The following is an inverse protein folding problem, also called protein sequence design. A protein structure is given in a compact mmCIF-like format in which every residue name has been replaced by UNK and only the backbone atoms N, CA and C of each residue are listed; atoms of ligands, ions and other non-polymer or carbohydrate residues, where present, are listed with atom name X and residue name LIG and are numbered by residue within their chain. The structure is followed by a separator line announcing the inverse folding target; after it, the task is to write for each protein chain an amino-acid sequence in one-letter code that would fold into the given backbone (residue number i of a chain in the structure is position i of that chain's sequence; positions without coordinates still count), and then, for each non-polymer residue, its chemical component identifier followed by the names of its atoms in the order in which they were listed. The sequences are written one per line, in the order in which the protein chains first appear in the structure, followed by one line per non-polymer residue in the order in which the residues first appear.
data_IF_389669528471
#
_entry.id   IF_389669528471
#
_cell.length_a   1.000
_cell.length_b   1.000
_cell.length_c   1.000
_cell.angle_alpha   90.00
_cell.angle_beta   90.00
_cell.angle_gamma   90.00
#
_symmetry.space_group_name_H-M   'P 1'
#
loop_
_entity.id
_entity.type
_entity.pdbx_description
1 polymer ?
#
# COMPACT_ATOMS: atom_id res chain seq x y z
N UNK A 1 4.47 2.12 4.03
CA UNK A 1 4.48 3.29 2.91
C UNK A 1 5.26 2.11 1.39
N UNK A 2 6.38 1.65 1.55
CA UNK A 2 7.11 0.77 0.68
C UNK A 2 6.37 -0.05 -0.13
N UNK A 3 5.47 -1.04 1.09
CA UNK A 3 4.69 -1.97 0.67
C UNK A 3 3.45 -1.65 -0.20
N UNK A 4 2.88 -0.65 -0.25
CA UNK A 4 1.87 0.19 -1.23
C UNK A 4 2.74 0.15 -2.04
N UNK A 5 4.03 0.79 -2.47
CA UNK A 5 4.63 1.08 -3.92
C UNK A 5 4.70 0.00 -4.65
N UNK A 6 5.55 -1.11 -3.62
CA UNK A 6 5.33 -2.66 -4.15
C UNK A 6 4.37 -3.07 -4.74
N UNK A 7 2.50 -2.79 -4.10
CA UNK A 7 1.85 -3.22 -5.09
C UNK A 7 1.32 -2.56 -6.08
N UNK A 8 1.53 -1.23 -6.29
CA UNK A 8 0.86 -0.38 -7.07
C UNK A 8 2.55 -0.82 -8.59
N UNK A 9 3.54 -0.85 -8.36
CA UNK A 9 4.48 -1.47 -9.41
C UNK A 9 4.08 -2.71 -10.29
N UNK A 10 3.98 -3.75 -9.22
CA UNK A 10 3.44 -4.78 -9.58
C UNK A 10 1.68 -4.56 -10.89
N UNK A 11 0.81 -3.86 -10.06
CA UNK A 11 -0.20 -3.11 -10.65
C UNK A 11 -0.01 -2.89 -12.65
N UNK A 12 1.26 -1.76 -12.14
CA UNK A 12 1.53 -0.98 -13.29
C UNK A 12 2.18 -1.83 -13.93
N UNK A 13 3.11 -2.90 -13.96
CA UNK A 13 4.00 -4.08 -14.49
C UNK A 13 2.92 -4.55 -15.42
N UNK A 14 1.77 -4.83 -14.32
CA UNK A 14 1.17 -6.05 -15.22
C UNK A 14 0.20 -5.43 -16.64
N UNK A 15 -0.20 -4.03 -15.71
CA UNK A 15 -0.76 -3.46 -17.45
C UNK A 15 -0.12 -2.89 -18.20
N UNK A 16 0.67 -2.85 -18.18
CA UNK A 16 1.98 -2.88 -19.51
C UNK A 16 2.32 -4.48 -19.92
N UNK A 17 2.91 -5.47 -19.84
CA UNK A 17 2.59 -6.84 -20.28
C UNK A 17 1.08 -6.87 -20.58
N UNK A 18 -0.30 -6.56 -20.04
CA UNK A 18 -1.57 -6.58 -20.70
C UNK A 18 -1.50 -5.88 -22.15
N UNK A 19 -0.91 -4.87 -22.58
CA UNK A 19 -1.09 -3.85 -23.41
C UNK A 19 -0.09 -4.12 -24.39
N UNK A 20 0.77 -5.01 -24.12
CA UNK A 20 1.84 -5.69 -25.20
C UNK A 20 1.02 -6.68 -25.90
N UNK A 21 0.68 -6.89 -27.02
CA UNK A 21 0.24 -8.17 -28.15
C UNK A 21 1.02 -9.04 -28.21
N UNK A 22 2.51 -8.31 -28.27
CA UNK A 22 3.55 -9.85 -28.69
C UNK A 22 3.37 -10.02 -27.26
N UNK A 23 3.46 -10.07 -26.36
CA UNK A 23 3.80 -11.10 -25.42
C UNK A 23 2.33 -11.19 -25.02
N UNK A 24 1.01 -11.39 -25.16
CA UNK A 24 0.04 -11.96 -25.10
C UNK A 24 -0.08 -13.33 -25.88
N UNK A 25 0.60 -13.36 -26.87
CA UNK A 25 0.23 -14.34 -27.79
C UNK A 25 1.60 -15.41 -27.27
N UNK A 26 2.42 -15.62 -26.96
CA UNK A 26 2.81 -16.44 -25.96
C UNK A 26 2.32 -17.11 -24.51
N UNK A 27 1.21 -16.56 -24.56
CA UNK A 27 0.47 -17.03 -23.09
C UNK A 27 -0.92 -18.18 -23.25
N UNK A 28 -0.27 -19.39 -23.79
CA UNK A 28 -1.34 -20.51 -24.30
C UNK A 28 -1.75 -21.30 -22.42
N UNK A 29 -1.51 -20.92 -21.89
CA UNK A 29 -1.23 -21.57 -20.16
C UNK A 29 -1.62 -21.01 -19.48
N UNK A 30 -2.78 -20.28 -19.34
CA UNK A 30 -3.88 -20.08 -18.06
C UNK A 30 -3.40 -19.69 -16.80
N UNK A 31 -3.06 -18.66 -16.37
CA UNK A 31 -3.31 -18.18 -15.22
C UNK A 31 -2.62 -18.17 -14.18
N UNK A 32 -1.36 -19.14 -14.21
CA UNK A 32 -0.26 -19.18 -13.31
C UNK A 32 1.04 -18.47 -13.88
N UNK A 33 1.34 -18.75 -15.12
CA UNK A 33 2.62 -18.33 -15.90
C UNK A 33 2.64 -16.77 -15.43
N UNK A 34 1.93 -15.89 -15.97
CA UNK A 34 2.01 -14.27 -16.09
C UNK A 34 2.38 -13.90 -14.53
N UNK A 35 1.00 -13.54 -13.63
CA UNK A 35 1.43 -13.19 -12.63
C UNK A 35 3.06 -13.82 -12.32
N UNK A 36 3.58 -14.95 -12.16
CA UNK A 36 5.33 -15.45 -12.05
C UNK A 36 6.15 -14.34 -12.46
N UNK A 37 5.52 -14.56 -14.04
CA UNK A 37 7.12 -13.69 -14.56
C UNK A 37 7.01 -12.23 -14.52
N UNK A 38 5.79 -11.57 -14.22
CA UNK A 38 5.84 -10.37 -13.52
C UNK A 38 6.66 -10.58 -12.39
N UNK A 39 6.03 -11.19 -11.61
CA UNK A 39 6.50 -10.77 -10.20
C UNK A 39 8.13 -11.14 -10.33
N UNK A 40 8.63 -11.78 -11.09
CA UNK A 40 10.18 -12.45 -11.40
C UNK A 40 10.99 -11.03 -11.98
N UNK A 41 10.17 -10.75 -13.17
CA UNK A 41 10.91 -9.36 -13.42
C UNK A 41 10.77 -8.35 -12.73
N UNK A 42 9.98 -8.14 -11.42
CA UNK A 42 10.23 -7.22 -10.53
C UNK A 42 11.55 -7.49 -9.76
N UNK A 43 11.69 -8.55 -8.97
CA UNK A 43 12.40 -9.32 -8.38
C UNK A 43 13.67 -9.38 -8.78
N UNK A 44 14.00 -9.50 -10.07
CA UNK A 44 15.62 -9.92 -10.74
C UNK A 44 15.65 -8.22 -10.87
N UNK A 45 14.94 -7.04 -10.88
CA UNK A 45 15.35 -5.92 -10.86
C UNK A 45 15.93 -5.49 -9.30
N UNK A 46 15.25 -5.82 -8.37
CA UNK A 46 15.37 -5.52 -7.13
C UNK A 46 16.72 -6.86 -6.38
N UNK A 47 16.83 -7.68 -6.84
CA UNK A 47 17.78 -8.69 -6.09
C UNK A 47 18.97 -9.08 -7.14
N UNK A 48 20.04 -8.23 -6.91
CA UNK A 48 21.50 -8.52 -7.93
C UNK A 48 21.50 -10.41 -7.94
N UNK A 49 21.34 -11.02 -8.78
CA UNK A 49 21.64 -12.25 -9.29
C UNK A 49 20.46 -13.34 -9.15
N UNK A 50 19.34 -12.45 -8.91
CA UNK A 50 18.49 -13.36 -8.73
C UNK A 50 18.36 -14.42 -9.86
N UNK A 51 18.71 -14.53 -11.13
CA UNK A 51 19.05 -15.65 -11.95
C UNK A 51 19.65 -16.53 -11.30
N UNK A 52 20.66 -16.63 -10.55
CA UNK A 52 21.48 -17.67 -9.52
C UNK A 52 21.44 -18.13 -9.12
N UNK A 53 20.00 -17.25 -7.93
CA UNK A 53 19.53 -18.17 -6.80
C UNK A 53 19.10 -19.57 -7.26
N UNK A 54 19.13 -19.90 -5.96
CA UNK A 54 18.73 -21.75 -6.30
C UNK A 54 16.98 -21.42 -5.91
N UNK A 55 16.62 -22.21 -6.80
CA UNK A 55 14.78 -22.63 -7.10
C UNK A 55 14.33 -22.02 -5.42
N UNK A 56 14.70 -22.51 -4.16
CA UNK A 56 14.30 -22.65 -3.20
C UNK A 56 14.11 -21.49 -2.44
N UNK A 57 15.57 -20.57 -2.99
CA UNK A 57 15.79 -19.03 -2.45
C UNK A 57 14.46 -18.07 -3.51
N UNK A 58 14.11 -18.62 -4.47
CA UNK A 58 13.76 -18.04 -5.79
C UNK A 58 11.81 -17.88 -5.21
N UNK A 59 11.74 -19.48 -5.05
CA UNK A 59 10.24 -19.64 -4.20
C UNK A 59 9.97 -18.59 -2.82
N UNK A 60 11.07 -18.78 -2.19
CA UNK A 60 10.83 -17.80 -0.66
C UNK A 60 10.56 -17.05 -1.46
N UNK A 61 11.51 -15.87 -2.07
CA UNK A 61 11.27 -14.75 -2.24
C UNK A 61 9.78 -14.14 -3.09
N UNK A 62 9.40 -15.04 -3.57
CA UNK A 62 8.28 -15.04 -4.52
C UNK A 62 7.11 -14.87 -3.45
N UNK A 63 6.56 -15.92 -2.25
CA UNK A 63 6.38 -15.90 -0.99
C UNK A 63 6.15 -14.91 -0.42
N UNK A 64 7.27 -13.99 -0.19
CA UNK A 64 7.49 -12.56 0.38
C UNK A 64 6.68 -11.53 0.02
N UNK A 65 6.70 -12.19 -1.63
CA UNK A 65 6.74 -10.88 -2.98
C UNK A 65 5.61 -10.55 -2.66
N UNK A 66 4.87 -12.00 -2.35
CA UNK A 66 3.17 -12.14 -2.66
C UNK A 66 2.39 -11.34 -1.49
N UNK A 67 2.97 -12.03 0.21
CA UNK A 67 2.28 -11.74 1.27
C UNK A 67 2.59 -10.16 1.31
N UNK A 68 3.66 -9.70 1.06
CA UNK A 68 3.64 -8.11 0.78
C UNK A 68 3.50 -6.98 0.15
N UNK A 69 2.71 -7.81 -1.19
CA UNK A 69 1.78 -7.33 -1.97
C UNK A 69 0.61 -7.23 -1.94
N UNK A 70 -0.27 -8.39 -1.01
CA UNK A 70 -1.33 -8.23 -0.88
C UNK A 70 -1.66 -7.80 0.74
N UNK A 71 -0.28 -7.22 1.56
CA UNK A 71 -0.30 -6.42 2.52
C UNK A 71 -0.59 -5.03 1.75
N UNK A 72 0.32 -4.39 1.06
CA UNK A 72 0.53 -3.14 0.62
C UNK A 72 -1.13 -3.26 -0.30
N UNK A 73 -1.75 -4.28 -0.88
CA UNK A 73 -3.14 -3.64 -1.81
C UNK A 73 -3.84 -3.00 -0.79
N UNK A 74 -3.87 -4.02 0.59
CA UNK A 74 -4.82 -3.39 1.74
C UNK A 74 -4.57 -2.26 2.18
N UNK A 75 -3.66 -2.05 2.37
CA UNK A 75 -3.18 -0.69 3.10
C UNK A 75 -3.37 0.54 2.03
N UNK A 76 -3.43 0.30 0.55
CA UNK A 76 -3.83 0.91 -0.37
C UNK A 76 -5.36 1.20 -0.29
N UNK A 77 -6.25 0.30 -0.02
CA UNK A 77 -7.72 0.16 -0.26
C UNK A 77 -7.84 1.41 0.95
N UNK A 78 -7.62 1.21 2.66
CA UNK A 78 -7.64 2.04 3.76
C UNK A 78 -7.55 3.52 3.50
N UNK A 79 -6.27 3.76 2.38
CA UNK A 79 -5.16 4.74 2.31
C UNK A 79 -6.34 6.13 1.00
N UNK A 80 -6.45 5.06 0.01
CA UNK A 80 -7.92 5.74 -1.10
C UNK A 80 -8.96 6.28 -0.46
N UNK A 81 -9.46 5.53 0.66
CA UNK A 81 -10.37 6.37 1.27
C UNK A 81 -10.43 7.48 2.51
N UNK A 82 -9.60 6.82 3.38
CA UNK A 82 -9.17 7.71 4.52
C UNK A 82 -7.80 8.87 4.43
N UNK A 83 -7.48 8.85 3.26
CA UNK A 83 -6.06 9.37 2.88
C UNK A 83 -4.91 8.97 3.29
N UNK A 84 -3.47 9.29 2.97
CA UNK A 84 -2.46 8.60 3.70
C UNK A 84 -1.75 8.91 5.13
N UNK A 85 -2.31 9.73 5.30
CA UNK A 85 -2.06 10.03 6.99
C UNK A 85 -2.66 8.35 8.08
N UNK A 86 -3.48 7.98 7.06
CA UNK A 86 -3.89 6.42 7.89
C UNK A 86 -2.56 5.68 8.04
N UNK A 87 -2.02 6.06 7.17
CA UNK A 87 -0.53 4.91 7.27
C UNK A 87 0.84 5.26 8.42
N UNK A 88 0.50 6.59 9.09
CA UNK A 88 1.19 7.55 10.57
C UNK A 88 0.32 7.13 11.50
N UNK A 89 -0.58 7.29 11.70
CA UNK A 89 -1.68 7.50 12.78
C UNK A 89 -2.68 6.08 13.13
N UNK A 90 -2.11 5.35 12.20
CA UNK A 90 -3.45 4.22 12.36
C UNK A 90 -2.79 3.04 13.93
N UNK A 91 -3.71 3.19 14.42
CA UNK A 91 -3.55 2.27 15.85
C UNK A 91 -3.09 1.00 15.48
N UNK A 92 -2.93 0.33 16.49
CA UNK A 92 -1.88 -1.05 16.07
C UNK A 92 -3.10 -2.33 15.75
N UNK A 93 -4.49 -1.79 16.88
CA UNK A 93 -5.38 -3.08 16.12
C UNK A 93 -6.03 -2.70 15.07
N UNK A 94 -5.84 -1.28 14.21
CA UNK A 94 -5.98 -1.20 12.75
C UNK A 94 -4.84 -2.22 11.78
N UNK A 95 -3.39 -1.47 12.08
CA UNK A 95 -2.66 -2.47 11.81
C UNK A 95 -3.00 -3.89 11.79
N UNK A 96 -3.37 -4.77 12.47
CA UNK A 96 -3.13 -5.93 13.36
C UNK A 96 -4.39 -6.55 12.16
N UNK A 97 -5.78 -5.60 12.12
CA UNK A 97 -7.23 -6.15 10.96
C UNK A 97 -6.40 -6.02 9.35
N UNK A 98 -5.77 -5.10 9.18
CA UNK A 98 -5.01 -5.20 7.65
C UNK A 98 -3.80 -6.23 7.34
N UNK A 99 -3.15 -6.55 8.39
CA UNK A 99 -2.60 -8.38 8.64
C UNK A 99 -3.54 -9.36 8.32
N UNK A 100 -4.13 -9.20 8.85
CA UNK A 100 -5.25 -10.90 9.27
C UNK A 100 -5.70 -11.03 8.11
N UNK A 101 -5.33 -12.06 7.11
CA UNK A 101 -6.02 -12.58 6.31
C UNK A 101 -7.82 -13.25 6.08
N UNK A 102 -7.70 -13.48 7.07
CA UNK A 102 -9.74 -13.52 7.55
C UNK A 102 -10.34 -12.39 6.88
N UNK A 103 -10.23 -10.91 7.49
CA UNK A 103 -10.83 -10.26 7.29
C UNK A 103 -10.26 -9.78 5.60
N UNK A 104 -12.09 -9.56 5.15
CA UNK A 104 -12.14 -9.51 3.73
C UNK A 104 -11.78 -8.08 3.37
N UNK A 105 -11.52 -7.80 1.56
CA UNK A 105 -11.25 -6.60 1.46
C UNK A 105 -12.70 -5.76 1.65
N UNK A 106 -13.49 -6.17 1.81
CA UNK A 106 -15.08 -5.99 1.43
C UNK A 106 -15.23 -5.21 2.97
N UNK A 107 -14.80 -5.79 3.85
CA UNK A 107 -14.60 -5.46 5.76
C UNK A 107 -13.77 -4.42 6.20
N UNK A 108 -12.98 -4.46 5.35
CA UNK A 108 -12.16 -3.33 5.49
C UNK A 108 -12.36 -2.14 4.71
N UNK A 109 -13.22 -2.07 3.81
CA UNK A 109 -13.62 -0.88 3.04
C UNK A 109 -14.69 -0.56 3.97
N UNK A 110 -16.01 -1.35 4.21
CA UNK A 110 -17.02 -1.40 5.82
C UNK A 110 -16.40 -0.33 6.88
N UNK A 111 -14.91 -0.94 6.97
CA UNK A 111 -14.21 -0.36 8.42
C UNK A 111 -13.74 1.01 7.93
N UNK A 112 -13.74 1.22 6.66
CA UNK A 112 -12.68 3.04 5.86
C UNK A 112 -14.30 3.83 6.24
N UNK A 113 -15.23 3.13 5.37
CA UNK A 113 -16.40 4.45 5.39
C UNK A 113 -17.41 3.98 6.54
N UNK A 114 -17.26 3.42 7.57
CA UNK A 114 -18.29 3.67 9.03
C UNK A 114 -16.78 4.32 9.76
N UNK A 115 -15.52 4.46 9.64
CA UNK A 115 -14.51 5.50 10.20
C UNK A 115 -15.06 7.00 9.65
N UNK A 116 -14.99 6.91 8.17
CA UNK A 116 -15.16 7.89 7.42
C UNK A 116 -16.57 8.76 8.15
N UNK A 117 -17.53 7.98 8.03
CA UNK A 117 -19.19 8.65 8.42
C UNK A 117 -19.11 8.90 9.79
N UNK A 118 -18.54 8.31 11.09
CA UNK A 118 -18.99 8.62 12.23
C UNK A 118 -17.56 9.20 12.90
N UNK A 119 -16.50 9.16 12.49
CA UNK A 119 -15.59 10.01 13.64
C UNK A 119 -14.70 10.83 12.74
N UNK A 120 -15.69 12.06 13.06
CA UNK A 120 -15.41 13.67 12.10
C UNK A 120 -14.20 14.44 13.09
N UNK A 121 -13.85 13.80 13.80
CA UNK A 121 -11.80 14.59 14.60
C UNK A 121 -11.59 13.65 14.36
N UNK A 122 -11.48 11.95 13.90
CA UNK A 122 -10.66 11.38 13.09
C UNK A 122 -9.98 11.78 12.10
N UNK A 123 -10.97 11.99 10.99
CA UNK A 123 -11.07 12.86 9.54
C UNK A 123 -10.18 14.22 9.65
N UNK A 124 -10.44 14.90 10.15
CA UNK A 124 -9.85 16.18 10.69
C UNK A 124 -8.93 16.20 10.75
N UNK A 125 -8.08 14.94 11.99
CA UNK A 125 -6.80 14.87 12.31
C UNK A 125 -6.24 14.19 10.90
N UNK A 126 -6.79 13.71 9.92
CA UNK A 126 -6.10 12.76 8.80
C UNK A 126 -6.19 13.95 7.84
N UNK A 127 -7.20 14.79 7.80
CA UNK A 127 -7.17 15.60 6.66
C UNK A 127 -5.46 16.91 7.09
N UNK A 128 -5.65 17.24 8.63
CA UNK A 128 -3.75 18.12 8.77
C UNK A 128 -2.70 17.06 8.15
N UNK A 129 -2.77 15.68 8.06
CA UNK A 129 -1.45 14.92 8.34
C UNK A 129 -1.34 14.41 6.49
N UNK A 130 -2.58 14.19 6.03
CA UNK A 130 -2.49 14.07 5.20
C UNK A 130 -1.75 14.41 3.78
N UNK A 131 -1.37 16.03 3.82
CA UNK A 131 -0.43 16.89 2.74
C UNK A 131 1.15 16.04 3.30
N UNK A 132 1.35 16.00 4.66
CA UNK A 132 2.67 15.80 5.03
C UNK A 132 2.83 13.92 4.61
N UNK A 133 1.68 13.12 4.49
CA UNK A 133 1.99 11.53 4.68
C UNK A 133 2.38 11.40 3.01
N UNK A 134 1.23 12.85 2.45
CA UNK A 134 1.48 12.61 0.74
C UNK A 134 2.93 12.84 0.19
N UNK A 135 3.90 13.54 1.24
CA UNK A 135 5.31 14.32 0.61
C UNK A 135 6.19 13.08 1.42
N UNK A 136 5.55 12.56 2.17
CA UNK A 136 6.92 11.32 2.24
C UNK A 136 6.52 9.85 1.80
N UNK A 137 4.98 9.82 0.86
CA UNK A 137 4.75 8.57 -0.07
C UNK A 137 5.91 9.33 -1.15
N UNK A 138 5.60 10.32 -1.34
CA UNK A 138 6.33 10.87 -3.40
C UNK A 138 8.14 10.91 -2.37
N UNK A 139 8.46 11.46 -1.56
CA UNK A 139 9.98 11.30 -0.76
C UNK A 139 10.03 12.92 -1.12
N UNK A 140 9.15 13.77 -1.64
CA UNK A 140 9.30 14.77 -1.52
C UNK A 140 8.51 15.94 -0.64
N UNK A 141 9.09 17.51 -0.69
CA UNK A 141 8.27 18.45 -0.16
C UNK A 141 8.28 17.72 1.39
N UNK A 142 8.92 17.10 2.13
CA UNK A 142 8.53 16.98 3.17
C UNK A 142 9.03 17.85 4.22
N UNK A 143 10.16 18.28 3.68
CA UNK A 143 11.18 19.15 4.76
C UNK A 143 10.22 20.79 5.21
N UNK A 144 9.23 20.75 4.04
CA UNK A 144 8.61 22.53 4.26
C UNK A 144 7.54 22.55 5.12
N UNK A 145 7.40 21.24 5.93
CA UNK A 145 6.36 21.36 6.87
C UNK A 145 6.97 21.40 8.56
N UNK A 146 6.47 22.40 8.98
CA UNK A 146 7.01 22.41 10.57
C UNK A 146 6.22 21.40 11.48
N UNK A 147 6.77 20.59 12.09
CA UNK A 147 6.28 19.83 12.97
C UNK A 147 5.13 20.37 14.18
N UNK A 148 5.74 21.19 14.74
CA UNK A 148 5.34 22.38 15.81
C UNK A 148 4.29 22.62 15.54
N UNK A 149 4.14 23.32 14.04
CA UNK A 149 2.68 23.77 13.62
C UNK A 149 1.86 22.52 13.37
N UNK A 150 2.39 21.46 12.78
CA UNK A 150 1.52 20.55 12.24
C UNK A 150 1.08 20.04 14.22
N UNK A 151 1.41 19.89 15.13
CA UNK A 151 1.15 19.09 16.53
C UNK A 151 0.37 19.99 16.81
N UNK A 152 0.30 21.68 16.81
CA UNK A 152 -0.10 23.07 17.35
C UNK A 152 -1.61 22.29 16.69
N UNK A 153 -2.22 22.46 14.82
CA UNK A 153 -3.02 21.83 14.54
C UNK A 153 -3.94 20.93 14.87
N UNK A 154 -3.28 19.68 15.58
CA UNK A 154 -3.73 18.59 15.98
C UNK A 154 -4.63 18.69 17.31
N UNK A 155 -3.62 19.48 17.82
CA UNK A 155 -4.44 19.54 19.42
C UNK A 155 -5.48 20.57 19.37
N UNK A 156 -5.37 21.29 18.58
CA UNK A 156 -6.78 22.10 18.29
C UNK A 156 -7.83 21.73 17.97
N UNK A 157 -8.19 20.38 17.06
CA UNK A 157 -9.09 19.71 16.65
C UNK A 157 -9.42 19.09 17.87
N UNK A 158 -8.52 18.16 18.84
CA UNK A 158 -9.31 17.97 20.21
C UNK A 158 -9.98 18.84 20.72
N UNK A 159 -8.98 19.98 21.06
CA UNK A 159 -9.96 21.28 22.10
C UNK A 159 -10.93 21.73 21.37
N UNK A 160 -11.83 22.00 20.32
CA UNK A 160 -12.95 22.21 19.53
C UNK A 160 -13.76 21.56 20.07
N UNK A 161 -13.78 19.99 20.82
CA UNK A 161 -15.45 19.70 21.21
C UNK A 161 -15.39 19.78 22.78
N UNK A 162 -15.18 20.77 23.55
CA UNK A 162 -15.38 21.40 24.57
C UNK A 162 -16.43 22.09 24.77
#
# INVERSE_FOLDING_TARGET
MALIRLHLEYTKTHQSWKNDSRQATVASTIGRGDATRIIDTILESIHEGWRNLSNKRQSDLRAKFHERKKYGKRWLLLADRLGPGILLLCSTKMANLVRNTSVTAKMLEDIASQVEASQAETMRTLAIINPLAQCLFRNEGYSEYDSAEILRQIRDVGSATV
#
